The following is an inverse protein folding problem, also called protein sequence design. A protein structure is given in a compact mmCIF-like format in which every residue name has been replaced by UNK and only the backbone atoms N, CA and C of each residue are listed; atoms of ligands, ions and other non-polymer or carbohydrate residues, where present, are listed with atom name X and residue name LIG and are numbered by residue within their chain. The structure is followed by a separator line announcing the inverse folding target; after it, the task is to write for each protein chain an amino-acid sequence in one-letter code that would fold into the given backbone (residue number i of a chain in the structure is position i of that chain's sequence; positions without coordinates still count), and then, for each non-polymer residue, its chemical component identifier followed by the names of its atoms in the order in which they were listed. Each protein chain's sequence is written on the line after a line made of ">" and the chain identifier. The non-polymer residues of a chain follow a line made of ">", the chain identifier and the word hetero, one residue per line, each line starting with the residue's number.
data_IF_569517198841
#
_entry.id   IF_569517198841
#
_cell.length_a   1.000
_cell.length_b   1.000
_cell.length_c   1.000
_cell.angle_alpha   90.00
_cell.angle_beta   90.00
_cell.angle_gamma   90.00
#
_symmetry.space_group_name_H-M   'P 1'
#
loop_
_entity.id
_entity.type
_entity.pdbx_description
1 polymer ?
#
# COMPACT_ATOMS: atom_id res chain seq x y z
N UNK A 1 -72.85 -17.03 41.17
CA UNK A 1 -72.29 -17.07 39.69
C UNK A 1 -70.87 -15.72 40.17
N UNK A 2 -69.82 -16.95 40.50
CA UNK A 2 -68.71 -16.25 40.45
C UNK A 2 -67.44 -15.58 39.60
N UNK A 3 -67.09 -14.08 39.31
CA UNK A 3 -66.56 -13.53 37.76
C UNK A 3 -65.29 -14.24 38.50
N UNK A 4 -64.66 -14.85 37.22
CA UNK A 4 -63.60 -14.70 36.98
C UNK A 4 -62.64 -13.70 36.19
N UNK A 5 -61.36 -13.84 36.51
CA UNK A 5 -60.35 -12.19 36.59
C UNK A 5 -60.06 -12.63 34.99
N UNK A 6 -60.04 -11.11 34.61
CA UNK A 6 -59.32 -11.01 33.47
C UNK A 6 -57.64 -10.95 33.49
N UNK A 7 -57.22 -11.86 32.54
CA UNK A 7 -56.24 -11.70 32.30
C UNK A 7 -55.52 -11.00 31.32
N UNK A 8 -54.91 -10.07 31.69
CA UNK A 8 -54.29 -8.61 30.62
C UNK A 8 -53.38 -9.25 30.42
N UNK A 9 -53.00 -9.79 28.99
CA UNK A 9 -51.69 -10.18 27.54
C UNK A 9 -51.48 -9.21 27.37
N UNK A 10 -49.99 -8.71 28.56
CA UNK A 10 -49.43 -8.12 27.51
C UNK A 10 -48.74 -7.97 26.45
N UNK A 11 -48.44 -7.77 25.25
CA UNK A 11 -47.36 -8.44 24.35
C UNK A 11 -46.30 -8.22 24.57
N UNK A 12 -45.80 -9.10 24.69
CA UNK A 12 -44.10 -9.47 24.22
C UNK A 12 -43.49 -8.74 23.27
N UNK A 13 -43.48 -7.89 23.36
CA UNK A 13 -42.44 -7.26 22.23
C UNK A 13 -41.60 -8.30 21.91
N UNK A 14 -41.47 -9.22 20.89
CA UNK A 14 -40.28 -9.06 20.41
C UNK A 14 -39.46 -8.53 19.64
N UNK A 15 -37.90 -8.05 20.86
CA UNK A 15 -37.12 -7.33 20.45
C UNK A 15 -36.53 -8.01 19.08
N UNK A 16 -36.98 -7.49 17.91
CA UNK A 16 -36.32 -7.85 16.38
C UNK A 16 -34.87 -7.48 16.64
N UNK A 17 -33.61 -8.10 16.72
CA UNK A 17 -32.53 -7.51 16.06
C UNK A 17 -33.26 -6.86 15.04
N UNK A 18 -32.77 -5.75 14.65
CA UNK A 18 -32.42 -4.83 13.60
C UNK A 18 -31.28 -5.77 12.68
N UNK A 19 -31.74 -5.69 11.13
CA UNK A 19 -30.79 -6.04 10.17
C UNK A 19 -29.35 -5.72 10.97
N UNK A 20 -28.32 -6.05 11.02
CA UNK A 20 -26.89 -5.69 11.49
C UNK A 20 -26.67 -5.00 10.13
N UNK A 21 -26.40 -3.58 9.80
CA UNK A 21 -26.29 -3.16 8.96
C UNK A 21 -24.75 -3.51 8.28
N UNK A 22 -24.52 -4.48 7.97
CA UNK A 22 -23.09 -4.76 7.14
C UNK A 22 -22.16 -3.60 6.85
N UNK A 23 -22.57 -2.82 5.81
CA UNK A 23 -21.89 -1.80 5.86
C UNK A 23 -21.67 -0.59 6.75
N UNK A 24 -22.06 -0.20 7.63
CA UNK A 24 -21.80 0.24 9.10
C UNK A 24 -20.93 -0.35 10.34
N UNK A 25 -20.99 -1.80 9.94
CA UNK A 25 -20.22 -2.78 10.92
C UNK A 25 -18.69 -2.87 9.71
N UNK A 26 -18.79 -3.22 8.80
CA UNK A 26 -17.70 -2.79 7.94
C UNK A 26 -16.58 -1.84 8.33
N UNK A 27 -17.68 -0.39 7.63
CA UNK A 27 -16.92 0.99 8.15
C UNK A 27 -16.44 0.86 9.75
N UNK A 28 -17.02 0.58 10.55
CA UNK A 28 -16.37 0.95 12.06
C UNK A 28 -15.23 -0.33 12.36
N UNK A 29 -15.19 -1.26 11.49
CA UNK A 29 -13.96 -2.52 11.06
C UNK A 29 -13.04 -1.86 10.88
N UNK A 30 -13.49 -1.62 9.63
CA UNK A 30 -12.18 -0.66 9.01
C UNK A 30 -11.52 0.76 9.47
N UNK A 31 -12.02 1.21 9.38
CA UNK A 31 -11.95 2.45 10.14
C UNK A 31 -10.99 2.27 11.56
N UNK A 32 -11.13 1.41 12.19
CA UNK A 32 -10.09 0.93 13.74
C UNK A 32 -9.06 -0.44 13.42
N UNK A 33 -9.20 -0.68 12.09
CA UNK A 33 -8.15 -1.10 11.81
C UNK A 33 -6.55 -0.46 11.10
N UNK A 34 -5.39 -1.43 11.04
CA UNK A 34 -4.99 -1.13 9.90
C UNK A 34 -4.48 -1.68 8.90
N UNK A 35 -4.77 -0.61 8.18
CA UNK A 35 -5.12 -1.36 6.34
C UNK A 35 -3.43 -1.08 5.81
N UNK A 36 -3.19 -2.17 5.37
CA UNK A 36 -1.98 -1.97 4.61
C UNK A 36 -2.29 -2.36 3.27
N UNK A 37 -1.56 -1.82 1.91
CA UNK A 37 -1.74 -1.84 0.91
C UNK A 37 0.41 -2.48 0.48
N UNK A 38 0.48 -3.57 -0.39
CA UNK A 38 1.75 -4.02 -0.26
C UNK A 38 2.38 -3.79 -1.18
N UNK A 39 1.38 -2.94 -2.51
CA UNK A 39 1.70 -2.52 -3.71
C UNK A 39 1.34 -1.56 -4.54
N UNK A 40 1.47 -0.63 -4.58
CA UNK A 40 1.09 0.77 -5.84
C UNK A 40 1.90 1.43 -6.80
N UNK A 41 1.89 1.21 -7.91
CA UNK A 41 2.43 1.89 -8.88
C UNK A 41 2.65 3.19 -8.84
N UNK A 42 2.38 4.08 -7.74
CA UNK A 42 2.40 5.33 -8.21
C UNK A 42 3.93 6.13 -8.73
N UNK A 43 5.10 5.65 -8.00
CA UNK A 43 6.38 5.85 -8.67
C UNK A 43 6.08 5.85 -10.08
N UNK A 44 5.98 4.48 -10.55
CA UNK A 44 6.14 4.66 -11.91
C UNK A 44 5.20 5.65 -12.69
N UNK A 45 3.85 5.87 -12.78
CA UNK A 45 2.84 6.64 -12.83
C UNK A 45 3.57 8.07 -12.88
N UNK A 46 4.27 8.60 -11.38
CA UNK A 46 4.86 9.63 -11.68
C UNK A 46 5.88 10.25 -12.80
N UNK A 47 6.84 9.05 -13.27
CA UNK A 47 8.06 9.16 -13.29
C UNK A 47 7.18 8.80 -15.25
N UNK A 48 6.60 8.95 -15.43
CA UNK A 48 5.75 8.43 -16.86
C UNK A 48 5.12 10.21 -17.29
N UNK A 49 4.44 10.86 -16.23
CA UNK A 49 3.59 12.03 -16.20
C UNK A 49 3.67 12.52 -14.51
N UNK A 50 4.78 13.66 -14.18
CA UNK A 50 4.28 14.00 -12.85
C UNK A 50 3.17 14.53 -13.01
N UNK A 51 2.49 14.14 -11.61
CA UNK A 51 1.42 15.01 -11.02
C UNK A 51 1.47 15.15 -9.50
N UNK A 52 0.66 15.85 -8.96
CA UNK A 52 0.35 16.64 -7.08
C UNK A 52 -0.50 15.47 -7.02
N UNK A 53 -0.09 14.36 -5.84
CA UNK A 53 -0.81 13.33 -5.49
C UNK A 53 -2.06 14.13 -4.14
N UNK A 54 -1.68 15.19 -4.34
CA UNK A 54 -2.99 15.69 -2.92
C UNK A 54 -4.37 15.76 -3.92
N UNK A 55 -3.71 15.97 -5.50
CA UNK A 55 -5.15 16.28 -6.38
C UNK A 55 -6.21 15.30 -6.47
N UNK A 56 -7.19 14.87 -6.19
CA UNK A 56 -8.21 13.75 -6.44
C UNK A 56 -8.29 13.15 -8.38
N UNK A 57 -7.66 12.14 -8.38
CA UNK A 57 -7.76 11.50 -9.54
C UNK A 57 -6.25 11.79 -10.23
N UNK A 58 -5.17 12.55 -9.86
CA UNK A 58 -4.31 13.20 -10.22
C UNK A 58 -3.29 12.02 -10.64
N UNK A 59 -3.59 10.94 -10.27
CA UNK A 59 -3.18 9.48 -11.01
C UNK A 59 -4.17 8.28 -10.71
N UNK A 60 -4.07 7.57 -11.90
CA UNK A 60 -5.08 5.97 -11.94
C UNK A 60 -6.12 6.40 -10.21
N UNK A 61 -5.23 5.04 -9.75
CA UNK A 61 -5.97 4.56 -7.95
C UNK A 61 -5.33 5.19 -6.86
N UNK A 62 -4.28 5.95 -6.65
CA UNK A 62 -4.40 6.78 -5.82
C UNK A 62 -4.02 8.01 -5.39
N UNK A 63 -5.06 8.72 -4.67
CA UNK A 63 -4.06 9.86 -3.98
C UNK A 63 -4.13 10.44 -2.66
N UNK A 64 -4.17 11.15 -2.23
CA UNK A 64 -4.55 11.16 -0.38
C UNK A 64 -5.75 11.23 -0.15
N UNK A 65 -6.60 12.09 -1.05
CA UNK A 65 -7.55 12.21 -0.56
C UNK A 65 -8.33 11.12 -0.70
N UNK A 66 -8.39 10.15 -1.61
CA UNK A 66 -9.19 9.00 -1.88
C UNK A 66 -8.18 7.70 -0.61
N UNK A 67 -7.24 7.81 -0.19
CA UNK A 67 -6.43 7.36 0.29
C UNK A 67 -6.66 7.42 1.61
N UNK A 68 -7.01 8.86 2.40
CA UNK A 68 -7.49 9.05 3.76
C UNK A 68 -9.15 8.38 3.42
N UNK A 69 -9.88 8.75 2.65
CA UNK A 69 -11.40 7.91 3.14
C UNK A 69 -11.26 6.80 2.97
N UNK A 70 -10.27 6.22 2.19
CA UNK A 70 -10.73 4.47 2.20
C UNK A 70 -10.06 3.95 3.76
N UNK A 71 -9.04 5.19 4.49
CA UNK A 71 -8.76 4.36 5.73
C UNK A 71 -7.17 3.77 5.26
N UNK A 72 -6.87 3.93 4.68
CA UNK A 72 -5.33 3.41 4.41
C UNK A 72 -3.94 3.91 5.03
N UNK A 73 -3.75 2.78 6.02
CA UNK A 73 -2.98 3.17 7.36
C UNK A 73 -1.11 3.38 6.62
N UNK A 74 -0.65 1.97 5.52
CA UNK A 74 0.40 1.94 5.34
C UNK A 74 -0.20 1.63 3.38
N UNK A 75 1.30 2.59 3.10
CA UNK A 75 1.70 1.52 1.47
C UNK A 75 2.89 1.66 1.33
N UNK A 76 2.79 0.31 0.51
CA UNK A 76 4.33 0.14 -0.23
C UNK A 76 4.05 0.73 -1.60
N UNK A 77 5.11 1.79 -1.54
CA UNK A 77 5.40 2.26 -3.60
C UNK A 77 6.06 1.15 -3.77
N UNK A 78 5.63 0.83 -5.27
CA UNK A 78 6.81 0.48 -5.72
C UNK A 78 7.73 1.10 -6.82
N UNK A 79 9.37 0.51 -6.16
CA UNK A 79 9.99 0.99 -6.88
C UNK A 79 10.86 -0.23 -8.24
N UNK A 80 9.77 0.11 -8.87
CA UNK A 80 9.61 -0.70 -10.53
C UNK A 80 11.00 -0.20 -11.11
N UNK A 81 11.35 -1.00 -12.04
CA UNK A 81 12.22 -0.81 -12.77
C UNK A 81 11.73 -2.08 -13.94
N UNK A 82 11.99 -1.19 -14.96
CA UNK A 82 11.51 -2.24 -16.52
C UNK A 82 12.80 -2.51 -16.86
N UNK A 83 12.22 -3.87 -17.42
CA UNK A 83 12.97 -5.26 -17.46
C UNK A 83 14.25 -4.90 -19.23
N UNK A 84 13.61 -4.05 -19.55
CA UNK A 84 14.91 -3.36 -20.34
C UNK A 84 16.32 -2.91 -19.74
N UNK A 85 15.85 -2.56 -18.48
CA UNK A 85 17.23 -2.40 -17.88
C UNK A 85 18.23 -3.45 -17.16
N UNK A 86 17.48 -4.49 -17.68
CA UNK A 86 17.71 -5.74 -16.87
C UNK A 86 19.42 -6.78 -16.96
N UNK A 87 19.63 -5.38 -18.44
CA UNK A 87 21.83 -5.63 -19.38
C UNK A 87 21.89 -4.43 -18.85
N UNK A 88 21.52 -3.62 -18.02
CA UNK A 88 22.28 -2.73 -17.11
C UNK A 88 21.28 -1.21 -17.40
N UNK A 89 22.04 -0.56 -15.98
CA UNK A 89 21.55 0.51 -15.53
C UNK A 89 20.22 0.67 -14.37
N UNK A 90 19.61 -0.76 -14.53
CA UNK A 90 18.40 -0.93 -13.59
C UNK A 90 18.90 0.02 -11.49
N UNK A 91 20.09 -0.15 -11.19
CA UNK A 91 20.14 0.35 -10.31
C UNK A 91 20.31 1.56 -10.21
N UNK A 92 20.85 2.35 -11.11
CA UNK A 92 20.31 3.83 -11.39
C UNK A 92 19.12 4.19 -11.49
N UNK A 93 18.27 3.38 -11.93
CA UNK A 93 16.74 3.89 -11.98
C UNK A 93 16.11 3.53 -10.65
N UNK A 94 16.64 2.44 -10.14
CA UNK A 94 15.86 2.02 -9.09
C UNK A 94 16.23 3.42 -7.84
N UNK A 95 17.32 4.16 -7.93
CA UNK A 95 17.69 5.35 -7.46
C UNK A 95 17.03 6.69 -7.29
N UNK A 96 16.94 6.75 -8.51
CA UNK A 96 15.88 7.95 -9.19
C UNK A 96 14.35 7.81 -8.49
N UNK A 97 14.06 6.37 -8.51
CA UNK A 97 12.82 6.26 -8.08
C UNK A 97 12.55 5.79 -6.55
N UNK A 98 13.62 5.34 -5.73
CA UNK A 98 13.47 6.38 -3.87
C UNK A 98 13.74 7.15 -3.69
N UNK A 99 14.50 8.40 -4.68
CA UNK A 99 14.65 9.70 -4.01
C UNK A 99 13.17 10.16 -4.49
N UNK A 100 12.76 9.99 -5.65
CA UNK A 100 11.55 10.94 -5.71
C UNK A 100 10.20 10.20 -4.97
N UNK A 101 10.55 9.01 -4.82
CA UNK A 101 9.36 8.57 -3.33
C UNK A 101 9.78 9.34 -1.98
N UNK A 102 11.41 9.19 -1.61
CA UNK A 102 11.40 10.42 -0.58
C UNK A 102 11.22 11.63 -0.92
N UNK A 103 11.17 12.60 -2.02
CA UNK A 103 10.87 13.80 -2.21
C UNK A 103 9.41 14.49 -2.41
N UNK A 104 8.32 12.99 -2.47
CA UNK A 104 6.79 13.34 -2.53
C UNK A 104 6.35 13.15 -0.99
N UNK A 105 6.92 12.06 -0.05
CA UNK A 105 6.83 12.18 1.14
C UNK A 105 7.31 13.51 1.83
N UNK A 106 8.62 14.05 1.75
CA UNK A 106 8.63 15.19 2.20
C UNK A 106 7.94 16.61 1.57
N UNK A 107 7.51 16.76 0.71
CA UNK A 107 6.22 17.65 0.06
C UNK A 107 5.13 17.49 0.88
N UNK A 108 4.73 16.12 1.10
CA UNK A 108 3.48 16.71 1.86
C UNK A 108 3.46 16.36 3.49
N UNK A 109 4.52 16.49 4.49
CA UNK A 109 4.30 16.34 5.67
C UNK A 109 3.51 16.09 6.53
N UNK A 110 2.05 16.70 6.40
CA UNK A 110 1.17 16.88 6.74
C UNK A 110 -0.02 15.39 6.76
N UNK A 111 0.34 15.12 5.36
CA UNK A 111 -0.41 13.56 5.03
C UNK A 111 0.12 12.43 5.30
N UNK A 112 1.95 12.37 4.85
CA UNK A 112 2.48 11.35 4.66
C UNK A 112 3.37 11.17 5.84
N UNK A 113 3.90 9.85 5.43
CA UNK A 113 5.16 9.75 6.64
C UNK A 113 6.27 8.48 6.09
N UNK A 114 7.78 8.34 5.87
CA UNK A 114 8.31 7.67 5.63
C UNK A 114 8.50 6.31 6.73
N UNK A 115 8.19 4.89 6.34
CA UNK A 115 8.16 4.16 6.99
C UNK A 115 8.95 3.26 6.85
N UNK A 116 9.55 2.41 8.13
CA UNK A 116 10.47 1.20 7.69
C UNK A 116 10.28 -0.08 9.02
N UNK A 117 9.18 -0.03 9.36
CA UNK A 117 9.62 -0.59 10.76
C UNK A 117 8.01 -0.76 11.03
N UNK A 118 7.33 -1.85 11.76
CA UNK A 118 5.71 -2.17 12.13
C UNK A 118 5.49 -0.89 13.01
N UNK A 119 6.29 -0.84 14.03
CA UNK A 119 6.16 0.23 15.08
C UNK A 119 5.68 2.03 14.26
N UNK A 120 6.69 1.81 13.31
CA UNK A 120 6.29 3.35 12.33
C UNK A 120 4.60 3.10 12.22
N UNK A 121 4.58 2.00 11.22
CA UNK A 121 2.76 2.08 10.67
C UNK A 121 2.33 2.26 11.87
N UNK A 122 2.29 1.91 12.54
CA UNK A 122 1.50 1.92 13.83
C UNK A 122 1.13 3.56 14.72
N UNK A 123 2.57 4.09 14.38
CA UNK A 123 2.59 5.18 14.45
C UNK A 123 1.49 6.34 13.85
N UNK A 124 1.98 6.17 12.40
CA UNK A 124 1.32 6.67 11.24
C UNK A 124 -0.56 6.93 11.22
N UNK A 125 -0.84 5.49 11.71
CA UNK A 125 -2.15 5.22 12.70
C UNK A 125 -2.54 6.47 13.28
N UNK A 126 -1.74 6.54 14.35
CA UNK A 126 -2.46 7.28 15.38
C UNK A 126 -2.09 8.58 15.11
N UNK A 127 -1.32 9.38 14.23
CA UNK A 127 -0.62 10.64 13.65
C UNK A 127 -1.88 10.88 13.19
N UNK A 128 -2.64 9.91 12.74
CA UNK A 128 -3.53 10.55 11.49
C UNK A 128 -3.17 10.45 10.00
N UNK A 129 -1.54 10.06 9.62
CA UNK A 129 -0.83 10.22 8.58
C UNK A 129 -0.67 8.27 7.64
N UNK A 130 -0.55 8.14 6.74
CA UNK A 130 -0.34 7.56 5.58
C UNK A 130 1.31 7.27 5.77
N UNK A 131 1.62 6.05 6.24
CA UNK A 131 2.95 5.48 6.41
C UNK A 131 3.31 5.07 5.08
N UNK A 132 4.33 5.56 4.35
CA UNK A 132 5.19 5.39 2.93
C UNK A 132 6.08 4.28 3.31
N UNK A 133 5.75 3.35 2.94
CA UNK A 133 7.10 2.38 2.49
C UNK A 133 7.29 2.34 0.91
N UNK A 134 8.53 1.68 0.95
CA UNK A 134 9.47 1.31 -0.38
C UNK A 134 9.64 -0.33 -0.33
N UNK A 135 9.49 -0.64 -1.57
CA UNK A 135 9.75 -2.25 -2.02
C UNK A 135 10.51 -1.87 -3.58
N UNK A 136 11.26 -2.75 -3.75
CA UNK A 136 11.85 -2.96 -4.87
C UNK A 136 10.92 -3.87 -5.67
N UNK A 137 10.36 -3.65 -7.12
CA UNK A 137 10.29 -4.64 -7.74
C UNK A 137 10.91 -4.94 -9.25
N UNK A 138 11.92 -6.53 -8.94
CA UNK A 138 12.36 -6.97 -9.82
C UNK A 138 13.47 -6.74 -9.34
N UNK A 139 14.41 -8.52 -9.84
CA UNK A 139 15.65 -8.47 -8.70
C UNK A 139 17.18 -8.07 -9.95
N UNK A 140 16.46 -7.66 -10.57
CA UNK A 140 17.50 -7.25 -11.49
C UNK A 140 18.09 -5.59 -11.46
N UNK A 141 17.47 -4.75 -11.07
CA UNK A 141 17.35 -4.04 -9.91
C UNK A 141 18.89 -3.66 -9.00
N UNK A 142 19.17 -4.66 -8.43
CA UNK A 142 20.69 -5.52 -7.61
C UNK A 142 21.38 -5.20 -8.28
N UNK A 143 21.36 -5.57 -9.87
CA UNK A 143 22.77 -5.91 -10.75
C UNK A 143 23.48 -6.91 -10.24
N UNK A 144 23.21 -8.30 -9.95
CA UNK A 144 24.09 -8.87 -9.15
C UNK A 144 24.55 -8.51 -7.87
N UNK A 145 24.35 -6.77 -7.63
CA UNK A 145 25.78 -7.03 -6.12
C UNK A 145 24.63 -6.51 -5.25
N UNK A 146 24.78 -7.60 -4.21
CA UNK A 146 24.58 -7.52 -2.79
C UNK A 146 25.04 -6.26 -2.05
N UNK A 147 25.92 -5.54 -2.49
CA UNK A 147 26.23 -4.30 -2.37
C UNK A 147 24.90 -3.32 -2.37
N UNK A 148 24.63 -3.06 -3.36
CA UNK A 148 23.14 -2.52 -4.05
C UNK A 148 22.36 -3.28 -3.08
N UNK A 149 22.40 -4.26 -2.86
CA UNK A 149 21.04 -4.77 -1.88
C UNK A 149 20.98 -4.09 -0.53
N UNK A 150 22.40 -3.73 -0.05
CA UNK A 150 22.17 -3.72 1.04
C UNK A 150 21.93 -1.86 0.99
N UNK A 151 22.66 -1.19 0.26
CA UNK A 151 22.41 0.14 0.13
C UNK A 151 20.60 0.22 -0.23
N UNK A 152 20.17 -0.42 -1.22
CA UNK A 152 18.65 0.13 -0.94
C UNK A 152 17.71 0.07 0.41
N UNK A 153 18.31 -1.26 1.09
CA UNK A 153 17.74 -1.62 2.35
C UNK A 153 18.24 -0.12 3.79
N UNK A 154 19.27 0.39 3.17
CA UNK A 154 19.67 1.17 3.99
C UNK A 154 18.91 2.58 3.88
N UNK A 155 18.35 3.06 2.46
CA UNK A 155 17.76 3.80 2.02
C UNK A 155 16.29 3.94 2.41
N UNK A 156 16.00 2.93 2.98
CA UNK A 156 14.05 2.36 3.38
C UNK A 156 13.79 1.16 2.80
N UNK A 157 14.07 0.74 1.41
CA UNK A 157 13.21 -0.32 1.24
C UNK A 157 13.13 -1.42 1.80
N UNK A 158 11.93 -2.09 2.43
CA UNK A 158 11.92 -3.17 3.00
C UNK A 158 11.17 -4.41 2.42
N UNK A 159 11.02 -4.55 1.36
CA UNK A 159 11.22 -6.13 0.19
C UNK A 159 11.83 -5.58 -0.93
N UNK A 160 12.00 -6.76 -1.57
CA UNK A 160 12.37 -6.99 -2.46
C UNK A 160 11.40 -7.90 -3.10
N UNK A 161 10.80 -7.68 -4.80
CA UNK A 161 10.38 -9.20 -5.36
C UNK A 161 11.66 -9.72 -6.26
N UNK A 162 11.53 -10.95 -6.07
CA UNK A 162 12.96 -12.00 -6.51
C UNK A 162 12.79 -11.28 -8.42
N UNK A 163 11.41 -11.37 -8.92
CA UNK A 163 11.49 -11.44 -10.43
C UNK A 163 10.39 -10.88 -10.95
N UNK A 164 10.96 -9.76 -11.37
CA UNK A 164 9.49 -9.07 -12.24
C UNK A 164 8.84 -9.93 -13.26
N UNK A 165 8.53 -9.31 -14.66
CA UNK A 165 8.03 -10.64 -15.73
C UNK A 165 9.19 -10.64 -16.71
N UNK A 166 10.61 -10.76 -15.96
CA UNK A 166 11.70 -10.87 -16.83
C UNK A 166 12.28 -11.89 -15.65
N UNK A 167 13.28 -12.81 -15.72
CA UNK A 167 14.03 -13.75 -14.92
C UNK A 167 15.25 -12.89 -14.65
N UNK A 168 16.42 -13.14 -13.66
CA UNK A 168 17.82 -13.03 -13.31
C UNK A 168 18.46 -13.97 -13.20
N UNK A 169 20.03 -13.70 -13.15
CA UNK A 169 21.18 -14.94 -13.06
C UNK A 169 20.90 -15.56 -11.55
N UNK A 170 19.35 -15.37 -11.30
CA UNK A 170 19.49 -16.12 -9.72
C UNK A 170 17.83 -16.61 -9.29
N UNK A 171 17.26 -16.15 -10.09
CA UNK A 171 16.34 -16.41 -10.02
C UNK A 171 15.15 -16.61 -11.44
N UNK A 172 14.20 -17.22 -11.43
CA UNK A 172 13.05 -17.67 -12.34
C UNK A 172 11.81 -16.22 -12.39
N UNK A 173 11.41 -16.13 -13.70
CA UNK A 173 10.24 -15.68 -13.86
C UNK A 173 9.17 -16.43 -13.91
N UNK A 174 7.91 -16.68 -13.35
CA UNK A 174 6.90 -16.98 -13.86
C UNK A 174 6.40 -16.65 -15.35
N UNK A 175 7.08 -15.11 -15.55
CA UNK A 175 6.47 -14.52 -17.10
C UNK A 175 7.26 -14.77 -17.74
N UNK A 176 7.41 -15.14 -19.43
CA UNK A 176 8.40 -15.05 -20.25
C UNK A 176 8.49 -13.80 -21.10
N UNK A 177 8.06 -12.41 -20.59
CA UNK A 177 7.75 -11.61 -21.43
C UNK A 177 9.25 -10.64 -21.70
N UNK A 178 10.32 -11.33 -21.26
CA UNK A 178 11.82 -10.43 -21.78
C UNK A 178 13.06 -11.45 -21.27
N UNK A 179 13.33 -12.35 -22.16
CA UNK A 179 14.62 -13.13 -21.99
C UNK A 179 15.92 -11.83 -22.05
N UNK A 180 16.53 -12.11 -20.79
CA UNK A 180 17.84 -11.29 -20.76
C UNK A 180 18.76 -11.91 -21.45
N UNK A 181 19.71 -11.57 -21.92
CA UNK A 181 20.70 -11.73 -22.56
C UNK A 181 21.97 -12.57 -21.59
N UNK A 182 22.01 -12.89 -20.70
CA UNK A 182 22.64 -13.29 -19.86
C UNK A 182 23.34 -14.82 -19.76
#
# INVERSE_FOLDING_TARGET
>A
MKPWPLVLALPLAAAGTEPDDVAARAARIHRSAIVVDTHEDVPDALAEKWADIVVRGATKHFDIPRAKEGGLTGLFFAVYVPASYADGGAARIALDRIDMVQNVVAAHPADLVSAASVAEIRRAKRDGRIAILMGIEGGHAIEDSLGALRGFHRLGVRYMTLTHTNSNRWADSAGNFFAPRF
#
